data_IF_763175388163
#
_entry.id   IF_763175388163
#
_cell.length_a   1.000
_cell.length_b   1.000
_cell.length_c   1.000
_cell.angle_alpha   90.00
_cell.angle_beta   90.00
_cell.angle_gamma   90.00
#
_symmetry.space_group_name_H-M   'P 1'
#
loop_
_entity.id
_entity.type
_entity.pdbx_description
1 polymer ?
#
# COMPACT_ATOMS: atom_id res chain seq x y z
N UNK A 1 25.22 26.64 -6.25
CA UNK A 1 25.75 26.21 -4.55
C UNK A 1 24.76 26.27 -3.60
N UNK A 2 23.44 26.81 -4.04
CA UNK A 2 22.25 26.61 -2.62
C UNK A 2 21.61 24.64 -3.16
N UNK A 3 22.31 24.23 -3.68
CA UNK A 3 21.26 23.37 -3.88
C UNK A 3 22.23 22.00 -2.92
N UNK A 4 23.59 22.27 -3.27
CA UNK A 4 24.50 21.41 -2.18
C UNK A 4 24.43 21.72 -0.82
N UNK A 5 23.87 23.02 -0.50
CA UNK A 5 23.50 23.24 0.97
C UNK A 5 22.39 22.16 1.55
N UNK A 6 21.25 22.24 0.75
CA UNK A 6 20.04 21.51 0.88
C UNK A 6 20.28 19.92 0.97
N UNK A 7 20.88 18.96 -0.41
CA UNK A 7 21.47 18.05 0.33
C UNK A 7 22.73 17.13 1.20
N UNK A 8 23.23 18.59 1.37
CA UNK A 8 24.26 18.22 2.69
C UNK A 8 23.75 18.21 4.16
N UNK A 9 22.33 19.08 4.34
CA UNK A 9 21.15 19.31 5.33
C UNK A 9 20.18 17.72 5.49
N UNK A 10 20.24 16.96 3.82
CA UNK A 10 19.33 16.08 4.22
C UNK A 10 20.12 14.82 4.56
N UNK A 11 21.28 14.79 4.19
CA UNK A 11 22.60 13.86 5.20
C UNK A 11 22.50 14.18 6.45
N UNK A 12 23.07 15.34 6.80
CA UNK A 12 23.16 15.53 7.95
C UNK A 12 22.42 15.31 9.22
N UNK A 13 20.98 15.58 8.69
CA UNK A 13 19.61 15.48 9.60
C UNK A 13 18.96 14.42 9.53
N UNK A 14 20.03 13.00 9.65
CA UNK A 14 19.55 11.93 9.01
C UNK A 14 18.28 11.38 9.54
N UNK A 15 17.36 11.13 8.71
CA UNK A 15 16.60 10.11 9.24
C UNK A 15 15.44 10.23 10.83
N UNK A 16 14.71 11.59 10.22
CA UNK A 16 13.50 11.17 11.01
C UNK A 16 12.70 10.71 9.71
N UNK A 17 12.47 9.53 9.83
CA UNK A 17 11.66 8.53 8.54
C UNK A 17 10.06 8.95 8.57
N UNK A 18 9.44 9.76 9.49
CA UNK A 18 8.11 9.65 9.57
C UNK A 18 8.04 11.45 9.19
N UNK A 19 9.04 12.38 9.47
CA UNK A 19 8.90 13.77 8.99
C UNK A 19 9.55 13.64 7.14
N UNK A 20 10.14 13.07 6.82
CA UNK A 20 10.95 13.38 5.37
C UNK A 20 9.34 13.03 4.18
N UNK A 21 9.02 11.38 4.74
CA UNK A 21 8.01 10.76 4.26
C UNK A 21 6.47 10.76 4.78
N UNK A 22 6.53 11.89 5.63
CA UNK A 22 4.71 12.41 6.31
C UNK A 22 3.28 12.74 5.29
N UNK A 23 3.94 12.88 3.88
CA UNK A 23 3.22 13.30 2.81
C UNK A 23 3.20 11.49 2.22
N UNK A 24 3.46 10.41 2.62
CA UNK A 24 3.04 9.11 2.75
C UNK A 24 1.60 9.07 3.21
N UNK A 25 1.88 9.45 4.01
CA UNK A 25 0.07 9.40 5.36
C UNK A 25 -0.94 9.86 4.48
N UNK A 26 -0.72 10.45 3.11
CA UNK A 26 -2.37 10.94 2.35
C UNK A 26 -2.22 9.81 1.34
N UNK A 27 -1.41 9.01 1.09
CA UNK A 27 -1.43 7.82 0.17
C UNK A 27 -1.99 6.39 0.83
N UNK A 28 -1.77 6.65 2.37
CA UNK A 28 -2.32 5.86 2.98
C UNK A 28 -3.94 5.90 3.39
N UNK A 29 -4.21 7.00 3.34
CA UNK A 29 -5.72 7.50 3.45
C UNK A 29 -6.35 6.73 3.49
N UNK A 30 -6.63 6.68 1.56
CA UNK A 30 -7.67 6.25 0.83
C UNK A 30 -7.14 4.61 0.53
N UNK A 31 -6.43 4.07 1.31
CA UNK A 31 -5.59 2.84 1.25
C UNK A 31 -6.55 2.02 2.89
N UNK A 32 -6.41 2.70 3.59
CA UNK A 32 -7.01 2.37 5.04
C UNK A 32 -9.03 2.87 5.11
N UNK A 33 -9.49 3.65 4.37
CA UNK A 33 -10.74 3.61 4.07
C UNK A 33 -11.46 2.75 3.01
N UNK A 34 -10.81 2.35 2.43
CA UNK A 34 -10.93 1.15 0.98
C UNK A 34 -10.99 0.17 2.16
N UNK A 35 -10.22 -0.24 3.10
CA UNK A 35 -9.73 -1.26 3.76
C UNK A 35 -11.17 -1.54 4.86
N UNK A 36 -11.63 0.38 5.35
CA UNK A 36 -12.81 0.03 6.16
C UNK A 36 -13.70 -0.58 5.28
N UNK A 37 -13.83 -0.01 4.04
CA UNK A 37 -14.97 -0.49 3.33
C UNK A 37 -15.14 -1.57 3.04
N UNK A 38 -14.09 -2.77 3.16
CA UNK A 38 -13.67 -3.99 2.51
C UNK A 38 -14.17 -4.76 4.45
N UNK A 39 -14.29 -4.09 5.11
CA UNK A 39 -14.30 -4.96 6.61
C UNK A 39 -15.88 -4.63 6.97
N UNK A 40 -16.46 -3.23 6.57
CA UNK A 40 -18.20 -2.89 6.57
C UNK A 40 -18.70 -4.18 5.48
N UNK A 41 -18.04 -4.51 4.59
CA UNK A 41 -18.84 -5.17 3.29
C UNK A 41 -18.54 -6.28 3.90
N UNK A 42 -17.39 -7.19 4.87
CA UNK A 42 -17.27 -8.21 4.99
C UNK A 42 -18.41 -8.59 6.54
N UNK A 43 -18.33 -7.86 7.36
CA UNK A 43 -19.69 -7.65 8.54
C UNK A 43 -21.11 -7.92 7.69
N UNK A 44 -21.14 -6.72 6.67
CA UNK A 44 -22.84 -7.03 5.82
C UNK A 44 -22.78 -8.31 5.47
N UNK A 45 -22.10 -8.66 4.88
CA UNK A 45 -22.17 -10.61 3.91
C UNK A 45 -22.43 -11.50 5.55
N UNK A 46 -22.36 -11.06 7.00
CA UNK A 46 -22.50 -12.03 7.69
C UNK A 46 -21.19 -13.13 8.02
N UNK A 47 -20.34 -12.42 8.05
CA UNK A 47 -18.48 -12.76 8.36
C UNK A 47 -18.57 -13.42 7.30
N UNK A 48 -19.17 -13.69 6.00
CA UNK A 48 -18.99 -14.75 4.61
C UNK A 48 -17.80 -13.68 3.90
N UNK A 49 -17.16 -14.88 3.45
CA UNK A 49 -16.05 -14.23 2.36
C UNK A 49 -16.98 -14.89 0.86
N UNK A 50 -17.31 -13.24 1.19
CA UNK A 50 -18.38 -13.47 -0.15
C UNK A 50 -17.66 -12.35 -1.49
N UNK A 51 -17.47 -12.73 -2.89
CA UNK A 51 -17.09 -12.26 -4.08
C UNK A 51 -17.01 -10.56 -3.93
N UNK A 52 -17.63 -10.30 -3.35
CA UNK A 52 -17.37 -8.69 -3.10
C UNK A 52 -16.07 -8.20 -2.07
N UNK A 53 -16.29 -8.99 -0.71
CA UNK A 53 -15.30 -8.67 0.16
C UNK A 53 -13.97 -9.16 -0.43
N UNK A 54 -13.76 -10.04 -1.46
CA UNK A 54 -13.02 -10.36 -2.30
C UNK A 54 -12.28 -9.15 -2.93
N UNK A 55 -12.77 -8.62 -3.63
CA UNK A 55 -13.11 -7.65 -4.94
C UNK A 55 -12.48 -6.16 -3.84
N UNK A 56 -13.47 -5.97 -2.87
CA UNK A 56 -13.10 -5.02 -2.36
C UNK A 56 -11.71 -4.95 -1.29
N UNK A 57 -11.05 -6.04 -0.80
CA UNK A 57 -9.64 -6.50 -0.32
C UNK A 57 -8.47 -6.38 -1.50
N UNK A 58 -9.19 -6.48 -2.87
CA UNK A 58 -7.89 -6.49 -3.27
C UNK A 58 -7.72 -4.70 -4.32
N UNK A 59 -8.87 -4.36 -4.19
CA UNK A 59 -9.28 -2.85 -4.45
C UNK A 59 -8.32 -1.85 -3.78
N UNK A 60 -8.32 -2.46 -2.55
CA UNK A 60 -8.00 -1.76 -0.97
C UNK A 60 -6.44 -1.96 -1.20
N UNK A 61 -5.81 -3.04 -1.10
CA UNK A 61 -4.67 -3.93 -1.02
C UNK A 61 -3.73 -2.84 -2.04
N UNK A 62 -3.43 -2.49 -3.25
CA UNK A 62 -3.23 -1.39 -3.90
C UNK A 62 -2.60 -0.53 -3.73
N UNK A 63 -3.66 0.63 -3.24
CA UNK A 63 -3.39 2.03 -2.62
C UNK A 63 -2.43 1.68 -1.34
N UNK A 64 -2.97 0.92 -0.39
CA UNK A 64 -2.27 0.33 1.15
C UNK A 64 -0.83 0.17 1.24
N UNK A 65 -0.79 -0.73 0.06
CA UNK A 65 0.76 -1.47 -0.23
C UNK A 65 1.65 -0.45 -0.62
N UNK A 66 1.10 0.81 -1.44
CA UNK A 66 1.83 1.54 -2.12
C UNK A 66 2.07 2.76 -1.20
N UNK A 67 1.42 3.20 -0.01
CA UNK A 67 1.48 3.72 0.89
C UNK A 67 2.39 3.30 1.72
N UNK A 68 2.11 1.85 2.40
CA UNK A 68 3.25 1.32 3.30
C UNK A 68 4.30 1.09 2.24
N UNK A 69 4.65 0.33 1.57
CA UNK A 69 6.15 0.86 0.74
C UNK A 69 6.67 2.38 1.16
N UNK A 70 5.80 3.57 0.82
CA UNK A 70 6.51 4.86 0.71
C UNK A 70 6.71 5.29 2.21
N UNK A 71 6.09 4.97 2.90
CA UNK A 71 6.07 4.93 4.08
C UNK A 71 7.12 4.70 4.76
N UNK A 72 7.39 3.14 4.90
CA UNK A 72 8.65 2.64 5.13
C UNK A 72 9.86 2.51 4.09
N UNK A 73 9.89 3.17 3.52
CA UNK A 73 10.76 3.22 2.07
C UNK A 73 11.54 2.11 1.57
N UNK A 74 10.38 1.42 1.78
CA UNK A 74 11.43 -0.13 1.15
C UNK A 74 11.80 -0.01 -0.35
N UNK A 75 12.78 -0.62 -0.40
CA UNK A 75 13.76 -0.52 -1.75
C UNK A 75 13.13 -1.23 -2.70
N UNK A 76 12.42 -0.31 -3.80
CA UNK A 76 12.13 -0.58 -4.44
C UNK A 76 12.17 -1.89 -5.72
N UNK A 77 13.59 -2.10 -5.39
CA UNK A 77 14.30 -3.82 -6.02
C UNK A 77 13.72 -4.76 -4.99
N UNK A 78 13.25 -4.97 -3.59
CA UNK A 78 12.77 -5.59 -2.57
C UNK A 78 11.14 -5.98 -2.47
N UNK A 79 10.79 -4.83 -3.26
CA UNK A 79 8.81 -4.44 -3.18
C UNK A 79 8.75 -5.26 -4.56
N UNK A 80 9.31 -5.26 -5.98
CA UNK A 80 9.21 -6.20 -6.87
C UNK A 80 8.12 -7.03 -6.85
N UNK A 81 8.91 -8.05 -5.98
CA UNK A 81 8.32 -9.97 -5.81
C UNK A 81 7.16 -9.58 -5.47
N UNK A 82 6.90 -9.31 -4.27
CA UNK A 82 5.69 -8.65 -4.04
C UNK A 82 4.44 -8.10 -4.81
N UNK A 83 4.71 -7.36 -5.61
CA UNK A 83 4.11 -7.48 -6.76
C UNK A 83 3.57 -8.27 -8.19
N UNK A 84 4.98 -8.82 -7.92
CA UNK A 84 4.51 -10.54 -9.16
C UNK A 84 3.81 -11.91 -8.55
N UNK A 85 3.86 -11.59 -6.84
CA UNK A 85 2.96 -12.32 -6.00
C UNK A 85 1.61 -12.08 -6.04
N UNK A 86 1.21 -10.83 -5.75
CA UNK A 86 -0.07 -10.68 -5.86
C UNK A 86 -0.74 -10.92 -7.02
N UNK A 87 0.15 -10.25 -8.17
CA UNK A 87 -0.51 -10.72 -9.87
C UNK A 87 -0.64 -12.25 -9.93
N UNK A 88 -0.11 -12.93 -9.52
CA UNK A 88 0.06 -14.16 -9.54
C UNK A 88 -1.00 -14.62 -8.66
N UNK A 89 -1.42 -14.32 -7.05
CA UNK A 89 -2.57 -14.81 -6.58
C UNK A 89 -3.64 -14.59 -7.50
N UNK A 90 -4.00 -12.99 -8.01
CA UNK A 90 -5.34 -12.21 -8.82
C UNK A 90 -5.15 -13.30 -10.18
N UNK A 91 -4.35 -13.57 -10.82
CA UNK A 91 -4.19 -14.49 -12.14
C UNK A 91 -4.88 -15.66 -11.57
N UNK A 92 -4.57 -16.15 -10.25
CA UNK A 92 -4.72 -18.08 -9.81
C UNK A 92 -6.84 -17.62 -9.90
N UNK A 93 -7.11 -16.25 -8.35
CA UNK A 93 -8.36 -16.16 -8.80
C UNK A 93 -9.03 -16.05 -9.63
N UNK A 94 -8.64 -15.46 -10.56
CA UNK A 94 -9.41 -14.94 -12.29
C UNK A 94 -9.64 -16.03 -12.53
N UNK A 95 -8.91 -17.16 -12.95
CA UNK A 95 -9.02 -18.73 -13.72
C UNK A 95 -9.72 -19.13 -12.71
N UNK A 96 -10.37 -19.48 -11.73
CA UNK A 96 -10.87 -20.12 -10.47
C UNK A 96 -12.60 -19.24 -11.51
N UNK A 97 -12.54 -18.33 -11.45
CA UNK A 97 -13.58 -17.42 -11.58
C UNK A 97 -14.50 -17.72 -12.97
N UNK A 98 -13.46 -17.96 -13.77
CA UNK A 98 -13.95 -18.58 -15.64
C UNK A 98 -14.60 -20.31 -15.67
#
# INVERSE_FOLDING_TARGET
>A
MAIGLIFMAENTFGNVTLLHNWWALFLLVPGVLMLGRAWTAYQAAGHRFTRDVASALYSALFPTFIGLAFLLRLDWGRIWPVFLILAGVSALLSRMRN
#
